data_IF_343976981221
#
_entry.id   IF_343976981221
#
_cell.length_a   1.000
_cell.length_b   1.000
_cell.length_c   1.000
_cell.angle_alpha   90.00
_cell.angle_beta   90.00
_cell.angle_gamma   90.00
#
_symmetry.space_group_name_H-M   'P 1'
#
loop_
_entity.id
_entity.type
_entity.pdbx_description
1 polymer ?
#
# COMPACT_ATOMS: atom_id res chain seq x y z
N UNK A 1 -20.95 8.91 -4.70
CA UNK A 1 -21.95 9.77 -5.39
C UNK A 1 -22.86 10.59 -5.21
N UNK A 2 -23.43 10.86 -3.99
CA UNK A 2 -23.95 11.43 -3.24
C UNK A 2 -24.21 13.01 -3.69
N UNK A 3 -23.36 14.16 -4.02
CA UNK A 3 -23.13 15.25 -4.50
C UNK A 3 -23.54 15.55 -5.64
N UNK A 4 -23.93 13.95 -6.94
CA UNK A 4 -24.94 14.01 -8.20
C UNK A 4 -23.71 14.20 -8.97
N UNK A 5 -22.13 13.95 -8.67
CA UNK A 5 -20.93 13.88 -9.81
C UNK A 5 -20.90 12.96 -10.70
N UNK A 6 -20.55 13.12 -11.62
CA UNK A 6 -19.85 12.46 -12.80
C UNK A 6 -19.23 10.89 -12.65
N UNK A 7 -19.63 10.15 -13.24
CA UNK A 7 -18.51 8.83 -12.84
C UNK A 7 -17.37 8.90 -12.74
N UNK A 8 -16.55 9.70 -13.95
CA UNK A 8 -15.07 9.76 -13.69
C UNK A 8 -14.10 10.49 -13.01
N UNK A 9 -15.15 11.50 -12.62
CA UNK A 9 -14.74 12.06 -10.89
C UNK A 9 -15.06 11.22 -10.01
N UNK A 10 -16.18 10.61 -9.74
CA UNK A 10 -16.11 9.67 -8.48
C UNK A 10 -15.47 8.22 -8.89
N UNK A 11 -14.59 7.97 -10.09
CA UNK A 11 -13.83 7.17 -10.24
C UNK A 11 -12.71 7.36 -9.53
N UNK A 12 -12.05 8.72 -10.39
CA UNK A 12 -10.93 9.27 -9.91
C UNK A 12 -10.41 9.53 -8.67
N UNK A 13 -11.68 9.78 -7.37
CA UNK A 13 -11.54 10.28 -6.34
C UNK A 13 -11.52 8.25 -5.46
N UNK A 14 -12.17 7.46 -6.10
CA UNK A 14 -12.34 6.15 -5.72
C UNK A 14 -10.48 5.91 -5.77
N UNK A 15 -9.91 6.14 -7.03
CA UNK A 15 -8.62 5.71 -7.33
C UNK A 15 -7.46 6.41 -6.12
N UNK A 16 -7.72 7.62 -5.78
CA UNK A 16 -7.43 8.28 -5.02
C UNK A 16 -7.11 7.80 -3.37
N UNK A 17 -8.14 7.62 -3.33
CA UNK A 17 -8.20 6.67 -1.80
C UNK A 17 -8.17 5.65 -1.65
N UNK A 18 -7.99 4.36 -3.24
CA UNK A 18 -7.06 3.27 -2.90
C UNK A 18 -5.88 2.91 -3.07
N UNK A 19 -5.43 4.27 -3.34
CA UNK A 19 -4.00 4.78 -3.91
C UNK A 19 -3.16 4.83 -2.52
N UNK A 20 -3.97 5.80 -1.49
CA UNK A 20 -3.43 5.70 -0.17
C UNK A 20 -2.51 4.33 0.94
N UNK A 21 -1.63 4.76 0.88
CA UNK A 21 -0.92 3.30 1.83
C UNK A 21 -1.73 2.46 2.94
N UNK A 22 -2.67 2.83 3.62
CA UNK A 22 -2.91 2.44 4.41
C UNK A 22 -4.49 1.73 3.36
N UNK A 23 -4.99 1.59 2.47
CA UNK A 23 -5.77 0.88 1.67
C UNK A 23 -5.01 -0.14 0.69
N UNK A 24 -4.23 0.38 -0.51
CA UNK A 24 -3.69 -0.16 -1.68
C UNK A 24 -2.51 -0.28 -1.84
N UNK A 25 -1.38 -0.41 -0.47
CA UNK A 25 0.01 -0.98 -0.18
C UNK A 25 0.30 -1.72 0.35
N UNK A 26 -1.14 -2.54 0.72
CA UNK A 26 -1.02 -3.68 1.14
C UNK A 26 0.19 -5.23 0.52
N UNK A 27 0.18 -5.78 -0.43
CA UNK A 27 0.24 -6.04 -1.59
C UNK A 27 1.62 -6.09 -2.03
N UNK A 28 2.42 -4.52 -2.19
CA UNK A 28 3.76 -4.06 -2.20
C UNK A 28 4.15 -4.56 -0.54
N UNK A 29 3.88 -4.19 0.54
CA UNK A 29 4.42 -4.50 1.85
C UNK A 29 4.46 -5.78 2.40
N UNK A 30 3.67 -6.62 1.80
CA UNK A 30 3.81 -8.16 1.46
C UNK A 30 5.20 -8.43 0.67
N UNK A 31 5.62 -7.92 -0.74
CA UNK A 31 6.61 -8.28 -1.10
C UNK A 31 8.31 -7.94 -0.62
N UNK A 32 7.79 -6.94 -0.07
CA UNK A 32 9.11 -6.19 0.68
C UNK A 32 9.28 -7.02 2.01
N UNK A 33 8.11 -7.39 2.82
CA UNK A 33 8.24 -8.25 3.56
C UNK A 33 9.20 -9.89 3.78
N UNK A 34 8.59 -10.34 1.87
CA UNK A 34 9.06 -11.28 1.83
C UNK A 34 10.59 -11.52 1.31
N UNK A 35 11.06 -10.60 0.49
CA UNK A 35 12.70 -9.98 0.16
C UNK A 35 13.22 -9.57 1.32
N UNK A 36 12.83 -9.07 2.45
CA UNK A 36 13.39 -8.94 3.70
C UNK A 36 13.69 -10.14 4.36
N UNK A 37 12.61 -10.72 4.27
CA UNK A 37 12.94 -12.22 5.10
C UNK A 37 14.65 -12.93 4.40
N UNK A 38 14.11 -12.76 2.69
CA UNK A 38 15.08 -13.13 1.93
C UNK A 38 15.23 -14.71 1.85
N UNK A 39 15.02 -15.56 2.85
CA UNK A 39 15.27 -17.05 2.42
C UNK A 39 14.26 -17.96 4.07
N UNK A 40 13.72 -19.46 3.54
CA UNK A 40 13.10 -20.10 4.18
C UNK A 40 13.52 -19.81 5.86
N UNK A 41 15.09 -20.31 6.19
CA UNK A 41 15.66 -20.12 7.33
C UNK A 41 15.59 -19.33 8.40
N UNK A 42 15.23 -17.54 7.47
CA UNK A 42 14.74 -16.50 8.28
C UNK A 42 13.24 -16.66 8.85
N UNK A 43 12.21 -17.76 8.68
CA UNK A 43 11.03 -17.22 8.60
C UNK A 43 10.94 -17.67 9.99
N UNK A 44 11.24 -18.37 11.24
CA UNK A 44 10.91 -18.94 12.42
C UNK A 44 11.18 -17.41 13.13
N UNK A 45 12.71 -17.17 12.72
CA UNK A 45 13.49 -15.85 13.66
C UNK A 45 12.00 -14.31 13.34
N UNK A 46 11.57 -14.04 11.84
CA UNK A 46 10.65 -13.30 11.81
C UNK A 46 9.26 -13.64 12.17
N UNK A 47 8.94 -14.84 12.17
CA UNK A 47 7.32 -15.23 13.71
C UNK A 47 7.92 -14.40 14.83
N UNK A 48 8.96 -15.21 15.76
CA UNK A 48 9.19 -14.16 16.39
C UNK A 48 8.82 -12.90 17.10
N UNK A 49 9.70 -12.28 15.78
CA UNK A 49 9.58 -11.07 15.73
C UNK A 49 8.03 -10.22 15.92
N UNK A 50 7.43 -10.68 14.81
CA UNK A 50 5.76 -10.67 14.43
C UNK A 50 5.24 -10.75 16.33
N UNK A 51 5.70 -11.85 16.92
CA UNK A 51 4.62 -11.96 18.16
C UNK A 51 5.13 -11.15 18.86
N UNK A 52 6.29 -10.58 19.29
CA UNK A 52 6.81 -9.80 19.67
C UNK A 52 6.57 -8.38 19.54
N UNK A 53 5.44 -8.20 18.44
CA UNK A 53 4.75 -6.78 18.21
C UNK A 53 6.09 -5.82 17.56
N UNK A 54 7.22 -6.63 17.02
CA UNK A 54 8.36 -5.39 16.73
C UNK A 54 8.20 -5.71 15.33
N UNK A 55 7.40 -6.36 14.30
CA UNK A 55 7.24 -6.04 13.14
C UNK A 55 5.79 -6.75 12.95
N UNK A 56 5.26 -6.72 11.63
CA UNK A 56 3.68 -6.79 11.08
C UNK A 56 4.01 -7.76 9.96
N UNK A 57 2.96 -8.91 9.77
CA UNK A 57 2.73 -10.13 9.27
C UNK A 57 1.88 -9.67 8.23
N UNK A 58 2.17 -8.96 6.93
CA UNK A 58 1.75 -8.04 6.21
C UNK A 58 1.17 -9.23 5.07
N UNK A 59 -0.24 -8.56 4.77
CA UNK A 59 -1.30 -9.81 3.90
C UNK A 59 -1.74 -11.23 5.13
N UNK A 60 -1.86 -10.74 6.47
CA UNK A 60 -2.57 -11.69 7.15
C UNK A 60 -3.42 -11.09 7.98
N UNK A 61 -5.07 -11.05 8.53
CA UNK A 61 -5.70 -10.93 9.18
C UNK A 61 -6.93 -10.00 7.89
N UNK A 62 -8.24 -9.88 8.12
CA UNK A 62 -8.74 -8.81 7.46
C UNK A 62 -9.90 -8.49 8.53
N UNK A 63 -10.39 -7.30 8.21
CA UNK A 63 -11.24 -6.36 9.33
C UNK A 63 -13.00 -7.61 9.01
N UNK A 64 -12.64 -8.05 8.09
CA UNK A 64 -14.40 -8.92 7.81
C UNK A 64 -14.20 -10.42 8.18
N UNK A 65 -12.84 -10.97 7.37
CA UNK A 65 -13.01 -12.41 7.90
C UNK A 65 -12.27 -12.88 8.69
N UNK A 66 -12.54 -13.73 9.39
CA UNK A 66 -12.29 -14.36 10.86
C UNK A 66 -11.56 -15.82 10.50
N UNK A 67 -11.69 -16.49 9.11
CA UNK A 67 -11.13 -17.60 8.48
C UNK A 67 -10.53 -17.59 7.19
N UNK A 68 -9.73 -18.00 6.59
CA UNK A 68 -9.87 -17.95 5.60
C UNK A 68 -10.12 -17.46 4.24
N UNK A 69 -9.41 -16.50 3.67
CA UNK A 69 -10.02 -15.44 3.12
C UNK A 69 -9.99 -16.18 1.04
N UNK A 70 -11.39 -16.50 0.96
CA UNK A 70 -12.06 -17.04 -0.22
C UNK A 70 -11.27 -16.73 -1.82
N UNK A 71 -10.33 -15.27 -1.47
CA UNK A 71 -10.28 -14.74 -2.54
C UNK A 71 -8.61 -15.51 -2.20
N UNK A 72 -8.02 -15.31 -1.26
CA UNK A 72 -6.52 -15.55 -0.80
C UNK A 72 -6.37 -17.19 -1.67
N UNK A 73 -7.55 -18.18 -1.32
CA UNK A 73 -7.29 -19.46 -1.79
C UNK A 73 -7.38 -19.70 -3.36
N UNK A 74 -8.35 -19.20 -4.21
CA UNK A 74 -7.99 -18.84 -5.62
C UNK A 74 -6.65 -18.56 -5.79
N UNK A 75 -6.61 -16.78 -5.58
CA UNK A 75 -5.06 -16.18 -5.73
C UNK A 75 -4.00 -17.97 -5.42
N UNK A 76 -4.20 -18.47 -4.64
CA UNK A 76 -3.01 -19.39 -4.33
C UNK A 76 -2.77 -20.68 -5.78
N UNK A 77 -4.25 -20.96 -5.96
CA UNK A 77 -3.97 -21.62 -6.93
C UNK A 77 -3.53 -21.13 -8.25
N UNK A 78 -4.07 -19.97 -8.43
CA UNK A 78 -3.30 -19.68 -9.88
C UNK A 78 -1.76 -19.14 -9.47
N UNK A 79 -1.41 -18.54 -8.08
CA UNK A 79 0.64 -18.70 -8.39
C UNK A 79 0.64 -19.87 -8.85
N UNK A 80 -0.10 -21.33 -8.38
CA UNK A 80 0.77 -22.68 -8.28
C UNK A 80 0.77 -22.72 -10.02
N UNK A 81 -0.18 -21.98 -10.74
CA UNK A 81 -0.25 -22.39 -12.17
C UNK A 81 0.89 -21.40 -12.91
N UNK A 82 0.85 -20.25 -12.35
CA UNK A 82 1.59 -19.41 -12.86
C UNK A 82 3.21 -19.63 -12.66
N UNK A 83 3.35 -20.45 -11.55
CA UNK A 83 4.44 -20.85 -11.49
C UNK A 83 5.33 -22.25 -12.05
N UNK A 84 4.31 -23.29 -12.32
CA UNK A 84 4.15 -24.13 -13.32
C UNK A 84 4.85 -23.27 -14.95
N UNK A 85 4.33 -22.48 -14.71
CA UNK A 85 4.95 -22.18 -16.41
C UNK A 85 6.09 -21.16 -16.33
N UNK A 86 5.89 -20.52 -15.57
CA UNK A 86 7.15 -19.01 -15.37
C UNK A 86 8.40 -19.85 -14.72
N UNK A 87 8.34 -21.05 -13.90
CA UNK A 87 9.44 -21.15 -13.61
C UNK A 87 9.88 -21.20 -11.82
N UNK A 88 10.93 -21.67 -11.25
CA UNK A 88 10.71 -21.56 -9.42
C UNK A 88 10.93 -19.81 -9.26
N UNK A 89 9.91 -19.18 -8.64
CA UNK A 89 10.69 -17.98 -7.85
C UNK A 89 11.10 -18.43 -6.40
N UNK A 90 12.04 -18.00 -5.95
CA UNK A 90 12.34 -17.80 -4.35
C UNK A 90 11.36 -17.27 -3.33
N UNK A 91 10.89 -15.98 -3.73
CA UNK A 91 9.65 -15.43 -2.97
C UNK A 91 8.66 -16.05 -2.37
N UNK A 92 7.66 -17.07 -3.65
CA UNK A 92 6.79 -18.21 -3.28
C UNK A 92 7.09 -19.21 -2.67
N UNK A 93 8.37 -19.68 -2.59
CA UNK A 93 8.98 -20.57 -1.45
C UNK A 93 8.63 -19.71 -0.11
N UNK A 94 9.45 -18.84 0.03
CA UNK A 94 9.19 -18.12 1.13
C UNK A 94 7.42 -18.02 1.80
N UNK A 95 7.09 -17.48 0.96
CA UNK A 95 5.56 -17.13 1.20
C UNK A 95 5.00 -18.45 1.49
N UNK A 96 4.86 -19.50 0.80
CA UNK A 96 4.13 -20.53 0.69
C UNK A 96 4.62 -21.60 2.10
N UNK A 97 5.81 -21.15 2.94
CA UNK A 97 6.34 -21.89 4.12
C UNK A 97 6.60 -20.65 5.17
N UNK A 98 6.26 -19.51 5.13
CA UNK A 98 5.62 -18.83 5.87
C UNK A 98 3.85 -18.66 6.39
N UNK A 99 3.42 -19.28 5.27
CA UNK A 99 1.72 -19.39 5.67
C UNK A 99 1.60 -20.56 6.39
N UNK A 100 2.25 -21.72 6.06
CA UNK A 100 2.58 -23.35 6.90
C UNK A 100 2.79 -22.75 8.31
N UNK A 101 3.99 -22.22 8.60
CA UNK A 101 4.17 -21.66 9.90
C UNK A 101 3.20 -21.06 10.71
N UNK A 102 2.92 -19.80 9.90
CA UNK A 102 2.01 -19.13 10.30
C UNK A 102 0.37 -19.85 11.12
N UNK A 103 -0.14 -20.37 10.04
CA UNK A 103 -1.27 -21.13 10.02
C UNK A 103 -1.04 -22.38 11.15
N UNK A 104 0.25 -23.26 11.58
CA UNK A 104 0.47 -24.29 12.30
C UNK A 104 0.81 -23.34 13.78
N UNK A 105 1.14 -22.21 14.09
CA UNK A 105 1.23 -20.95 15.33
C UNK A 105 0.29 -21.00 16.15
N UNK A 106 0.11 -21.16 17.24
CA UNK A 106 -1.02 -21.09 18.32
C UNK A 106 -1.39 -19.04 18.51
N UNK A 107 -0.69 -18.64 18.27
CA UNK A 107 -0.85 -17.23 18.54
C UNK A 107 -1.41 -16.86 17.06
N UNK A 108 -1.16 -17.24 16.34
CA UNK A 108 -2.10 -16.53 14.76
C UNK A 108 -3.26 -17.16 14.61
N UNK A 109 -3.60 -18.47 14.87
CA UNK A 109 -4.62 -19.20 15.03
C UNK A 109 -5.91 -18.66 16.34
N UNK A 110 -5.16 -18.89 17.37
CA UNK A 110 -5.90 -17.96 18.72
C UNK A 110 -6.62 -16.30 17.89
N UNK A 111 -5.67 -15.85 17.06
CA UNK A 111 -5.65 -14.45 17.10
C UNK A 111 -7.12 -14.57 15.41
N UNK A 112 -7.32 -15.47 14.55
CA UNK A 112 -7.94 -15.72 13.78
C UNK A 112 -7.27 -14.97 12.34
N UNK A 113 -5.77 -14.81 12.26
CA UNK A 113 -5.11 -14.41 11.22
C UNK A 113 -4.62 -15.22 10.40
N UNK A 114 -5.46 -15.40 9.58
CA UNK A 114 -5.54 -15.84 7.99
C UNK A 114 -4.78 -14.72 6.60
N UNK A 115 -4.76 -15.75 5.82
CA UNK A 115 -4.01 -14.98 4.73
C UNK A 115 -4.96 -13.84 3.80
N UNK A 116 -5.00 -12.79 3.59
CA UNK A 116 -5.81 -12.35 2.65
C UNK A 116 -5.08 -12.03 1.24
N UNK A 117 -6.28 -11.52 0.38
CA UNK A 117 -5.93 -11.38 -0.78
C UNK A 117 -4.80 -10.73 -1.25
N UNK A 118 -3.86 -9.70 -0.41
CA UNK A 118 -2.58 -9.18 -0.46
C UNK A 118 -1.51 -9.52 -0.70
N UNK A 119 -1.96 -11.15 0.15
CA UNK A 119 -0.87 -12.31 0.36
C UNK A 119 -0.19 -12.58 -0.67
N UNK A 120 -0.80 -12.77 -1.26
CA UNK A 120 -0.35 -13.39 -2.91
C UNK A 120 -0.64 -13.17 -3.85
N UNK A 121 -0.98 -11.96 -4.36
CA UNK A 121 -1.60 -10.80 -5.41
C UNK A 121 -0.46 -10.03 -5.54
N UNK A 122 0.59 -9.83 -4.76
CA UNK A 122 1.62 -8.85 -5.00
C UNK A 122 2.54 -9.97 -5.75
N UNK A 123 3.01 -11.60 -5.20
CA UNK A 123 3.33 -12.32 -6.17
C UNK A 123 3.49 -12.51 -7.36
N UNK A 124 2.22 -12.96 -8.13
CA UNK A 124 1.87 -12.71 -9.05
C UNK A 124 2.35 -12.08 -9.98
N UNK A 125 1.83 -10.63 -9.68
CA UNK A 125 2.30 -8.78 -10.11
C UNK A 125 3.95 -8.98 -10.39
N UNK A 126 4.26 -9.33 -9.48
CA UNK A 126 5.88 -9.17 -9.90
C UNK A 126 6.57 -10.49 -10.47
N UNK A 127 5.77 -11.61 -10.18
CA UNK A 127 6.48 -12.66 -11.43
C UNK A 127 5.61 -12.55 -12.81
N UNK A 128 4.92 -11.98 -12.79
CA UNK A 128 4.29 -11.45 -14.37
C UNK A 128 5.01 -9.86 -15.22
N UNK A 129 5.85 -9.13 -14.09
CA UNK A 129 7.15 -8.62 -14.77
C UNK A 129 6.17 -7.17 -14.28
N UNK A 130 5.36 -6.69 -13.91
CA UNK A 130 4.87 -5.70 -13.30
C UNK A 130 6.06 -5.12 -12.44
N UNK A 131 6.16 -3.69 -12.27
CA UNK A 131 6.69 -2.92 -11.26
C UNK A 131 5.92 -3.05 -10.23
N UNK A 132 6.18 -2.38 -8.49
CA UNK A 132 5.55 -2.55 -7.78
C UNK A 132 4.93 -1.32 -7.75
N UNK A 133 5.32 -0.29 -8.28
CA UNK A 133 4.26 1.21 -8.32
C UNK A 133 3.10 1.01 -9.28
N UNK A 134 2.68 0.01 -10.07
CA UNK A 134 1.66 -0.29 -10.77
C UNK A 134 0.86 -1.19 -10.11
N UNK A 135 1.20 -1.84 -8.72
CA UNK A 135 0.31 -2.55 -7.87
C UNK A 135 -1.26 -1.64 -7.89
N UNK A 136 -1.15 -1.18 -7.20
CA UNK A 136 -2.86 -0.50 -6.68
C UNK A 136 -3.50 0.31 -8.37
N UNK A 137 -2.97 0.56 -9.37
CA UNK A 137 -3.13 0.43 -10.84
C UNK A 137 -4.09 -0.71 -10.89
N UNK A 138 -3.24 -1.97 -11.17
CA UNK A 138 -3.73 -3.20 -11.71
C UNK A 138 -5.14 -3.65 -10.82
N UNK A 139 -4.81 -3.11 -9.28
CA UNK A 139 -5.72 -3.27 -8.27
C UNK A 139 -7.11 -2.31 -8.83
N UNK A 140 -7.02 -1.45 -9.30
CA UNK A 140 -8.32 -0.24 -9.35
C UNK A 140 -8.60 -0.65 -10.45
N UNK A 141 -8.18 -1.32 -11.88
CA UNK A 141 -8.57 -2.01 -13.07
C UNK A 141 -9.97 -2.54 -12.88
N UNK A 142 -9.82 -3.72 -12.14
CA UNK A 142 -11.28 -4.73 -11.53
C UNK A 142 -12.02 -3.80 -10.76
N UNK A 143 -11.56 -3.31 -9.52
CA UNK A 143 -12.29 -2.26 -8.96
C UNK A 143 -12.69 -1.31 -9.30
N UNK A 144 -12.85 -1.09 -10.53
CA UNK A 144 -13.67 0.07 -11.18
C UNK A 144 -15.03 -0.20 -11.48
N UNK A 145 -15.47 -1.42 -12.18
CA UNK A 145 -16.63 -1.95 -12.05
C UNK A 145 -17.15 -1.98 -11.00
N UNK A 146 -16.83 -2.50 -9.90
CA UNK A 146 -17.25 -2.22 -8.27
C UNK A 146 -17.87 -1.12 -8.06
N UNK A 147 -16.72 -0.30 -7.91
CA UNK A 147 -16.95 1.46 -7.92
C UNK A 147 -18.57 2.27 -8.35
N UNK A 148 -17.95 1.49 -10.29
CA UNK A 148 -19.68 1.88 -10.96
C UNK A 148 -21.26 1.54 -10.69
N UNK A 149 -20.99 0.16 -10.05
CA UNK A 149 -21.40 -0.62 -10.08
C UNK A 149 -22.15 0.30 -8.32
N UNK A 150 -21.80 0.51 -7.79
CA UNK A 150 -22.27 1.00 -5.82
C UNK A 150 -21.96 2.39 -6.68
N UNK A 151 -21.64 3.35 -7.30
CA UNK A 151 -21.97 4.62 -8.18
C UNK A 151 -23.98 4.78 -8.55
N UNK A 152 -23.91 3.58 -9.75
CA UNK A 152 -25.10 3.17 -10.39
C UNK A 152 -26.45 3.25 -8.70
N UNK A 153 -25.73 2.34 -8.27
CA UNK A 153 -26.68 1.75 -6.47
C UNK A 153 -26.91 3.06 -6.02
N UNK A 154 -26.40 4.07 -5.65
CA UNK A 154 -26.05 4.96 -5.11
C UNK A 154 -27.26 6.47 -5.41
N UNK A 155 -26.73 6.03 -6.72
CA UNK A 155 -28.19 7.14 -7.56
C UNK A 155 -29.84 6.54 -7.69
N UNK A 156 -29.83 5.50 -8.10
CA UNK A 156 -30.97 4.33 -7.66
C UNK A 156 -31.82 4.35 -6.72
N UNK A 157 -30.84 4.75 -5.92
CA UNK A 157 -31.64 4.87 -4.44
C UNK A 157 -32.64 6.34 -4.56
N UNK A 158 -33.77 5.64 -4.06
CA UNK A 158 -35.09 6.66 -3.55
C UNK A 158 -35.02 7.29 -2.33
N UNK A 159 -34.20 7.17 -1.36
CA UNK A 159 -34.05 7.51 -0.04
C UNK A 159 -32.30 7.96 -0.35
N UNK A 160 -32.04 8.49 -1.84
CA UNK A 160 -30.45 9.22 -1.56
C UNK A 160 -30.48 10.50 -0.55
N UNK A 161 -29.42 10.40 0.12
CA UNK A 161 -29.31 12.01 0.70
C UNK A 161 -28.19 12.47 0.64
N UNK A 162 -27.72 13.19 -0.11
CA UNK A 162 -26.04 14.23 0.26
C UNK A 162 -25.16 13.43 1.49
N UNK A 163 -24.12 12.80 1.76
CA UNK A 163 -23.15 12.39 2.58
C UNK A 163 -22.85 14.15 3.37
N UNK A 164 -23.25 14.42 4.91
CA UNK A 164 -22.67 15.53 5.03
C UNK A 164 -22.27 15.19 6.72
N UNK A 165 -21.47 14.64 7.11
CA UNK A 165 -21.00 14.44 8.27
C UNK A 165 -21.59 15.55 9.54
N UNK A 166 -21.09 15.68 10.56
CA UNK A 166 -21.14 16.26 11.40
C UNK A 166 -19.55 16.37 12.43
N UNK A 167 -19.37 17.29 13.00
CA UNK A 167 -18.20 17.68 14.12
C UNK A 167 -18.60 18.03 14.90
N UNK A 168 -17.94 17.54 15.97
CA UNK A 168 -17.64 18.09 17.66
C UNK A 168 -16.95 19.44 17.63
N UNK A 169 -17.27 20.69 17.48
CA UNK A 169 -16.34 21.65 17.76
C UNK A 169 -15.48 21.98 19.04
N UNK A 170 -14.24 21.71 19.29
CA UNK A 170 -13.43 21.58 20.43
C UNK A 170 -12.61 22.83 20.21
N UNK A 171 -12.32 23.95 19.48
CA UNK A 171 -11.85 25.08 18.88
C UNK A 171 -12.11 26.24 20.11
N UNK A 172 -11.24 27.35 19.88
CA UNK A 172 -11.70 28.59 21.05
C UNK A 172 -12.80 29.34 20.25
N UNK A 173 -13.83 30.01 21.11
CA UNK A 173 -14.90 30.67 20.23
C UNK A 173 -14.82 31.92 20.56
N UNK A 174 -15.37 32.98 19.99
CA UNK A 174 -15.79 34.09 20.35
C UNK A 174 -14.00 35.45 20.25
N UNK A 175 -12.97 34.21 19.53
CA UNK A 175 -11.52 35.07 19.08
C UNK A 175 -11.90 36.56 18.02
N UNK A 176 -11.85 37.49 18.52
CA UNK A 176 -12.06 39.23 17.59
C UNK A 176 -11.14 38.79 16.96
N UNK A 177 -11.00 39.52 15.40
CA UNK A 177 -10.36 39.78 14.52
C UNK A 177 -9.23 40.65 14.90
N UNK A 178 -7.90 40.07 14.60
CA UNK A 178 -7.16 41.43 14.58
C UNK A 178 -6.48 41.42 13.17
N UNK A 179 -6.29 42.56 12.79
CA UNK A 179 -6.04 43.52 11.87
C UNK A 179 -4.60 42.86 11.37
N UNK A 180 -4.02 42.81 10.31
CA UNK A 180 -2.58 42.23 10.20
C UNK A 180 -1.72 43.04 10.49
N UNK A 181 -1.21 44.08 10.55
CA UNK A 181 -0.60 45.12 11.39
C UNK A 181 -0.63 45.43 12.71
N UNK A 182 -1.40 44.50 13.06
CA UNK A 182 -1.45 45.00 14.75
C UNK A 182 -1.61 43.10 15.48
N UNK A 183 -1.22 42.42 14.62
CA UNK A 183 -0.93 40.93 14.62
C UNK A 183 0.60 41.02 15.40
N UNK A 184 0.56 40.84 16.59
CA UNK A 184 2.31 40.58 16.90
C UNK A 184 2.47 39.26 16.93
N UNK A 185 3.66 39.24 15.67
CA UNK A 185 4.34 38.63 15.68
C UNK A 185 5.21 37.50 17.02
N UNK A 186 4.08 36.62 17.38
CA UNK A 186 5.08 35.31 18.03
C UNK A 186 6.02 35.17 17.43
N UNK A 187 7.52 35.76 18.82
CA UNK A 187 8.83 35.40 18.47
C UNK A 187 8.50 33.69 18.06
N UNK A 188 8.50 33.09 17.56
CA UNK A 188 8.56 31.44 17.72
C UNK A 188 10.15 31.37 18.51
N UNK A 189 10.32 30.78 19.67
CA UNK A 189 12.01 30.57 19.86
C UNK A 189 12.12 29.88 18.79
N UNK A 190 13.15 30.21 18.19
CA UNK A 190 13.97 29.59 16.86
C UNK A 190 14.41 28.13 16.97
N UNK A 191 13.81 27.32 17.79
CA UNK A 191 14.07 25.87 18.48
C UNK A 191 13.38 24.99 17.79
N UNK A 192 11.65 25.37 17.44
CA UNK A 192 10.99 24.28 16.66
C UNK A 192 11.21 24.46 15.00
N UNK A 193 11.54 24.52 14.51
CA UNK A 193 11.35 24.05 13.02
C UNK A 193 9.86 23.69 13.02
N UNK A 194 9.26 24.55 12.44
CA UNK A 194 8.07 24.57 11.32
C UNK A 194 8.28 23.26 10.92
N UNK A 195 8.42 22.09 10.98
CA UNK A 195 8.27 20.78 10.10
C UNK A 195 7.20 20.70 9.53
N UNK A 196 7.31 21.27 7.66
CA UNK A 196 6.25 20.92 7.28
C UNK A 196 5.62 19.10 7.18
N UNK A 197 4.80 19.48 7.44
CA UNK A 197 4.04 17.78 7.74
C UNK A 197 3.84 17.60 6.39
N UNK A 198 4.81 16.55 6.22
CA UNK A 198 4.92 16.30 4.90
C UNK A 198 3.83 15.06 4.53
N UNK A 199 2.69 15.43 3.71
CA UNK A 199 1.67 14.36 3.43
C UNK A 199 2.47 13.51 3.09
N UNK A 200 1.73 12.22 2.83
CA UNK A 200 2.01 10.69 2.80
C UNK A 200 2.70 10.89 1.45
N UNK A 201 2.64 11.65 0.34
CA UNK A 201 3.90 11.60 -1.09
C UNK A 201 5.13 11.33 -0.55
N UNK A 202 5.69 11.97 0.30
CA UNK A 202 7.53 11.47 0.72
C UNK A 202 7.86 10.33 1.08
N UNK A 203 6.75 9.67 2.02
CA UNK A 203 6.20 8.73 2.91
C UNK A 203 5.99 6.95 2.27
N UNK A 204 5.57 7.36 0.64
CA UNK A 204 5.81 6.25 0.16
C UNK A 204 7.09 5.46 -0.01
N UNK A 205 8.08 6.24 -0.22
CA UNK A 205 9.94 6.08 -0.22
C UNK A 205 10.03 5.67 1.24
N UNK A 206 9.88 6.28 2.39
CA UNK A 206 10.10 6.58 3.61
C UNK A 206 9.27 5.47 4.56
N UNK A 207 7.72 5.49 4.63
CA UNK A 207 7.12 4.48 5.44
C UNK A 207 7.88 3.27 5.43
N UNK A 208 8.62 2.66 4.33
CA UNK A 208 9.10 1.64 4.00
C UNK A 208 10.38 1.39 4.96
N UNK A 209 10.83 2.54 5.69
CA UNK A 209 11.92 2.65 6.58
C UNK A 209 11.90 3.14 7.90
N UNK A 210 10.88 3.92 8.00
CA UNK A 210 9.77 3.96 9.44
C UNK A 210 9.35 2.56 9.86
N UNK A 211 8.56 1.75 9.28
CA UNK A 211 8.24 0.56 9.97
C UNK A 211 9.57 -0.35 10.06
N UNK A 212 10.15 -0.04 9.74
CA UNK A 212 11.23 -1.11 9.49
C UNK A 212 12.46 -0.87 10.24
N UNK A 213 13.27 0.21 10.82
CA UNK A 213 13.96 0.51 11.47
C UNK A 213 14.53 -0.30 12.23
N UNK A 214 15.17 -0.94 11.97
CA UNK A 214 16.64 -1.59 12.66
C UNK A 214 17.00 -1.40 13.15
N UNK A 215 17.17 -0.65 14.45
CA UNK A 215 18.01 -0.33 15.32
C UNK A 215 18.87 -1.46 15.83
N UNK A 216 20.07 -1.51 15.29
CA UNK A 216 21.45 -1.94 15.45
C UNK A 216 22.32 -1.62 14.02
N UNK A 217 22.83 0.00 13.80
CA UNK A 217 24.08 -0.18 13.22
C UNK A 217 24.75 -0.91 12.90
N UNK A 218 24.62 -1.91 11.63
CA UNK A 218 25.02 -2.14 10.51
C UNK A 218 24.75 -1.70 9.04
N UNK A 219 25.44 -0.80 8.27
CA UNK A 219 25.62 -1.36 6.85
C UNK A 219 26.18 -1.89 6.34
N UNK A 220 25.69 -2.59 5.74
CA UNK A 220 26.52 -3.57 4.70
C UNK A 220 27.06 -3.18 3.77
N UNK A 221 28.39 -3.10 3.77
CA UNK A 221 28.90 -2.30 2.24
C UNK A 221 28.88 -3.56 0.90
N UNK A 222 28.29 -2.90 0.30
CA UNK A 222 28.33 -3.31 -1.25
C UNK A 222 29.83 -4.01 -2.14
N UNK A 223 29.73 -5.26 -1.98
CA UNK A 223 31.29 -5.53 -3.02
C UNK A 223 31.76 -5.49 -3.80
N UNK A 224 31.16 -4.15 -4.39
CA UNK A 224 32.23 -3.21 -5.19
C UNK A 224 32.14 -1.88 -5.21
N UNK A 225 33.23 -1.10 -4.74
CA UNK A 225 33.51 0.06 -4.07
C UNK A 225 33.38 0.75 -5.92
N UNK A 226 31.83 1.54 -5.90
CA UNK A 226 31.55 2.71 -7.03
C UNK A 226 30.55 2.94 -6.91
N UNK A 227 30.74 4.43 -7.04
CA UNK A 227 29.38 5.48 -6.50
C UNK A 227 28.99 5.04 -7.87
N UNK A 228 27.59 4.09 -8.09
CA UNK A 228 26.94 4.50 -9.99
C UNK A 228 25.94 5.37 -9.73
N UNK A 229 25.79 6.34 -10.65
CA UNK A 229 25.09 7.46 -11.21
C UNK A 229 23.42 7.04 -10.92
N UNK A 230 23.22 8.06 -10.54
CA UNK A 230 21.83 8.28 -10.69
C UNK A 230 20.84 7.56 -12.45
N UNK A 231 20.06 6.86 -11.87
CA UNK A 231 19.51 6.02 -13.73
C UNK A 231 18.97 7.30 -14.51
N UNK A 232 19.13 7.64 -15.98
CA UNK A 232 19.07 8.26 -16.63
C UNK A 232 17.37 8.37 -17.13
N UNK A 233 17.22 9.77 -17.50
CA UNK A 233 15.95 9.74 -17.47
C UNK A 233 14.82 8.65 -18.38
N UNK A 234 13.75 8.61 -18.02
CA UNK A 234 12.01 7.97 -18.11
C UNK A 234 11.55 8.47 -19.53
N UNK A 235 12.75 9.58 -20.53
CA UNK A 235 12.76 9.58 -21.87
C UNK A 235 12.90 8.96 -23.32
N UNK A 236 13.90 8.07 -22.22
CA UNK A 236 14.52 7.42 -23.51
C UNK A 236 13.80 6.09 -24.13
N UNK A 237 13.07 5.86 -22.99
CA UNK A 237 11.97 4.21 -22.92
C UNK A 237 10.50 4.66 -24.20
N UNK A 238 10.56 5.81 -24.75
CA UNK A 238 9.24 6.36 -25.29
C UNK A 238 9.34 7.74 -26.19
N UNK A 239 10.39 6.89 -27.23
CA UNK A 239 10.77 7.77 -28.32
C UNK A 239 11.26 7.02 -29.76
N UNK A 240 9.64 7.31 -30.71
CA UNK A 240 9.74 7.58 -31.94
C UNK A 240 8.73 8.53 -32.36
N UNK A 241 8.69 9.35 -33.15
CA UNK A 241 8.04 10.28 -33.48
C UNK A 241 6.99 9.59 -35.03
N UNK A 242 5.71 9.34 -34.96
CA UNK A 242 4.99 9.48 -35.93
C UNK A 242 5.24 10.74 -36.70
N UNK A 243 5.75 10.80 -37.81
CA UNK A 243 5.85 12.05 -39.01
C UNK A 243 4.33 11.78 -39.57
N UNK A 244 4.04 12.97 -39.58
CA UNK A 244 2.95 12.73 -40.43
C UNK A 244 3.21 12.69 -41.93
N UNK A 245 2.47 11.48 -42.34
CA UNK A 245 2.79 11.50 -44.01
C UNK A 245 1.41 12.10 -44.73
N UNK A 246 1.48 13.24 -45.42
CA UNK A 246 0.78 13.98 -46.44
C UNK A 246 0.05 12.74 -47.94
N UNK A 247 -1.15 12.16 -47.60
CA UNK A 247 -1.65 12.11 -49.12
C UNK A 247 -3.37 12.14 -48.82
#
# INVERSE_FOLDING_TARGET
ASTLVDPYTACAGSAGALYGPLHGGGNEAVLRMLEAIGTIENIPKFIEQVKQKKQRLMGFGHRVYKSYDPRAKILKTVTMEIFALLGKNPLMQIATELERLALSDSYFIERQLYPNVDFYSGIIYKSMGFPTDMFPVLFSIPRAAGWLAHWVEELADPELRIFRPRQIYMGRRNMNYVPMDARQVQQHNSGEKLSSFSSGFDRRRDVSEELFNFEDGAIPKTATGSKSQLSASIEQSFGEKISPQSH
#
